data_IF_210752191623
#
_entry.id   IF_210752191623
#
_cell.length_a   1.000
_cell.length_b   1.000
_cell.length_c   1.000
_cell.angle_alpha   90.00
_cell.angle_beta   90.00
_cell.angle_gamma   90.00
#
_symmetry.space_group_name_H-M   'P 1'
#
loop_
_entity.id
_entity.type
_entity.pdbx_description
1 polymer ?
#
# COMPACT_ATOMS: atom_id res chain seq x y z
N UNK A 1 2.58 10.12 1.24
CA UNK A 1 1.71 9.90 0.16
C UNK A 1 -0.13 9.69 0.92
N UNK A 2 -1.00 10.49 0.42
CA UNK A 2 -2.20 10.48 1.30
C UNK A 2 -3.28 10.32 0.48
N UNK A 3 -4.11 9.49 0.11
CA UNK A 3 -5.27 10.27 -0.55
C UNK A 3 -6.26 10.67 0.70
N UNK A 4 -7.02 11.59 0.65
CA UNK A 4 -7.96 12.34 1.27
C UNK A 4 -9.17 13.45 1.13
N UNK A 5 -10.11 13.02 1.48
CA UNK A 5 -11.44 13.13 1.34
C UNK A 5 -11.46 14.65 1.74
N UNK A 6 -11.68 15.62 1.38
CA UNK A 6 -12.14 17.35 1.67
C UNK A 6 -13.68 17.34 2.00
N UNK A 7 -13.30 17.51 3.49
CA UNK A 7 -14.47 17.83 4.27
C UNK A 7 -15.26 18.44 4.51
N UNK A 8 -15.26 19.68 3.82
CA UNK A 8 -16.05 20.76 3.03
C UNK A 8 -16.72 20.75 2.21
N UNK A 9 -16.42 19.68 0.98
CA UNK A 9 -17.05 19.45 -0.36
C UNK A 9 -17.18 18.26 -0.95
N UNK A 10 -16.19 17.17 -0.32
CA UNK A 10 -15.91 15.54 -0.62
C UNK A 10 -15.41 15.34 -1.77
N UNK A 11 -14.83 16.24 -2.05
CA UNK A 11 -13.35 15.98 -3.21
C UNK A 11 -12.09 15.19 -2.53
N UNK A 12 -11.61 14.67 -3.25
CA UNK A 12 -10.63 13.74 -2.89
C UNK A 12 -9.02 14.39 -3.77
N UNK A 13 -8.43 14.39 -2.62
CA UNK A 13 -7.11 14.82 -3.15
C UNK A 13 -5.87 13.99 -3.12
N UNK A 14 -5.01 13.96 -3.98
CA UNK A 14 -4.03 13.35 -3.60
C UNK A 14 -2.43 13.92 -3.11
N UNK A 15 -1.86 13.72 -1.96
CA UNK A 15 -1.11 14.78 -1.25
C UNK A 15 0.01 13.93 -1.26
N UNK A 16 1.07 14.31 -1.49
CA UNK A 16 2.28 13.56 -1.71
C UNK A 16 3.91 14.97 -1.05
N UNK A 17 4.95 14.19 -0.93
CA UNK A 17 5.64 14.36 -0.15
C UNK A 17 5.51 15.16 1.59
N UNK A 18 6.55 15.60 2.33
CA UNK A 18 6.58 16.25 3.81
C UNK A 18 5.48 17.26 3.93
N UNK A 19 5.33 18.30 3.08
CA UNK A 19 4.59 18.94 2.75
C UNK A 19 3.08 18.53 2.21
N UNK A 20 2.87 18.07 1.93
CA UNK A 20 1.47 17.04 1.77
C UNK A 20 0.82 18.02 0.26
N UNK A 21 1.25 17.96 -0.49
CA UNK A 21 1.53 19.09 -1.57
C UNK A 21 0.20 18.27 -2.64
N UNK A 22 -0.60 19.23 -3.11
CA UNK A 22 -1.55 18.41 -3.69
C UNK A 22 -1.69 18.52 -4.93
N UNK A 23 -0.94 17.61 -5.20
CA UNK A 23 -0.23 16.80 -7.19
C UNK A 23 -1.93 16.06 -7.49
N UNK A 24 -2.74 15.37 -7.31
CA UNK A 24 -3.88 15.29 -7.92
C UNK A 24 -5.24 14.80 -7.57
N UNK A 25 -6.26 15.01 -8.20
CA UNK A 25 -7.71 15.79 -7.39
C UNK A 25 -8.45 14.90 -8.04
N UNK A 26 -9.74 14.74 -7.76
CA UNK A 26 -10.74 13.95 -8.00
C UNK A 26 -11.91 14.26 -7.47
N UNK A 27 -13.33 15.33 -8.18
CA UNK A 27 -14.34 15.14 -7.96
C UNK A 27 -15.10 14.45 -7.32
N UNK A 28 -16.28 14.56 -5.89
CA UNK A 28 -16.99 13.44 -5.66
C UNK A 28 -17.65 12.85 -6.64
N UNK A 29 -18.18 13.29 -7.49
CA UNK A 29 -19.46 13.45 -8.51
C UNK A 29 -18.89 12.56 -9.29
N UNK A 30 -17.28 12.08 -9.78
CA UNK A 30 -17.30 11.21 -10.70
C UNK A 30 -16.86 9.62 -10.08
N UNK A 31 -17.15 9.45 -8.78
CA UNK A 31 -17.46 8.58 -7.94
C UNK A 31 -18.63 8.04 -7.80
N UNK A 32 -18.50 6.37 -7.95
CA UNK A 32 -19.96 5.79 -7.41
C UNK A 32 -20.29 5.35 -5.78
N UNK A 33 -18.41 4.30 -5.82
CA UNK A 33 -18.91 3.76 -4.23
C UNK A 33 -17.75 4.81 -3.25
N UNK A 34 -16.76 6.24 -3.97
CA UNK A 34 -16.15 7.41 -3.52
C UNK A 34 -16.99 8.41 -3.19
N UNK A 35 -18.14 8.47 -3.49
CA UNK A 35 -18.70 9.44 -3.49
C UNK A 35 -19.11 10.14 -2.32
N UNK A 36 -19.01 9.21 -1.30
CA UNK A 36 -18.93 10.00 0.06
C UNK A 36 -17.67 9.12 0.79
N UNK A 37 -17.54 9.19 2.06
CA UNK A 37 -16.38 8.51 2.74
C UNK A 37 -16.41 6.76 2.28
N UNK A 38 -15.11 6.81 1.93
CA UNK A 38 -14.29 5.12 1.75
C UNK A 38 -15.29 4.02 3.14
N UNK A 39 -15.35 2.87 2.82
CA UNK A 39 -15.95 2.18 3.34
C UNK A 39 -14.87 0.90 3.77
N UNK A 40 -13.94 0.99 2.42
CA UNK A 40 -12.86 0.12 2.74
C UNK A 40 -11.48 0.91 2.43
N UNK A 41 -10.60 0.24 2.67
CA UNK A 41 -9.22 0.40 2.32
C UNK A 41 -8.18 -0.72 2.57
N UNK A 42 -7.26 -0.84 1.18
CA UNK A 42 -6.40 -1.29 0.69
C UNK A 42 -5.06 -0.96 0.08
N UNK A 43 -4.17 -1.76 0.19
CA UNK A 43 -2.84 -0.92 -0.01
C UNK A 43 -1.97 -2.15 -0.90
N UNK A 44 -1.34 -2.20 -1.53
CA UNK A 44 -0.66 -3.37 -1.66
C UNK A 44 0.13 -2.88 -3.35
N UNK A 45 0.20 -3.95 -4.15
CA UNK A 45 0.95 -4.33 -5.55
C UNK A 45 0.36 -4.96 -6.34
N UNK A 46 0.90 -4.86 -7.96
CA UNK A 46 0.91 -5.95 -8.96
C UNK A 46 1.93 -6.13 -9.58
N UNK A 47 2.22 -7.22 -9.91
CA UNK A 47 2.87 -7.95 -10.89
C UNK A 47 1.86 -8.50 -12.03
N UNK A 48 2.88 -8.28 -13.27
CA UNK A 48 1.99 -8.30 -14.35
C UNK A 48 2.93 -8.89 -15.27
N UNK A 49 2.83 -9.76 -15.65
CA UNK A 49 3.36 -10.06 -17.65
C UNK A 49 2.21 -10.23 -18.39
N UNK A 50 2.50 -9.98 -20.07
CA UNK A 50 1.47 -10.69 -20.75
C UNK A 50 1.88 -12.34 -20.97
N UNK A 51 0.63 -13.27 -21.74
CA UNK A 51 0.95 -14.76 -22.08
C UNK A 51 2.12 -14.87 -22.63
N UNK A 52 2.62 -15.98 -22.19
CA UNK A 52 3.50 -16.64 -22.00
C UNK A 52 5.36 -15.72 -22.13
N UNK A 53 5.31 -14.62 -20.98
CA UNK A 53 6.07 -13.92 -20.82
C UNK A 53 6.49 -14.18 -19.14
N UNK A 54 7.71 -14.93 -18.80
CA UNK A 54 8.08 -15.10 -17.13
C UNK A 54 7.26 -13.54 -16.09
N UNK A 55 6.65 -13.92 -15.46
CA UNK A 55 6.31 -12.64 -14.15
C UNK A 55 7.64 -12.02 -13.78
N UNK A 56 7.29 -10.46 -13.83
CA UNK A 56 9.04 -10.09 -13.36
C UNK A 56 9.26 -10.03 -12.34
N UNK A 57 10.70 -10.00 -11.57
CA UNK A 57 10.32 -9.95 -10.20
C UNK A 57 9.59 -8.69 -8.95
N UNK A 58 9.93 -8.87 -8.31
CA UNK A 58 9.13 -7.96 -7.24
C UNK A 58 10.09 -7.52 -5.99
N UNK A 59 10.26 -6.34 -5.89
CA UNK A 59 10.98 -5.53 -4.86
C UNK A 59 12.51 -6.24 -5.22
N UNK A 60 13.00 -6.90 -4.08
CA UNK A 60 14.34 -7.12 -4.47
C UNK A 60 14.83 -8.55 -4.90
N UNK A 61 13.65 -9.29 -5.54
CA UNK A 61 13.54 -10.73 -6.28
C UNK A 61 13.43 -11.54 -4.88
N UNK A 62 13.59 -11.31 -3.77
CA UNK A 62 13.34 -12.43 -2.72
C UNK A 62 12.22 -12.14 -2.01
N UNK A 63 12.19 -13.10 -1.14
CA UNK A 63 10.72 -13.05 -0.22
C UNK A 63 11.14 -12.27 0.95
N UNK A 64 10.23 -11.47 1.75
CA UNK A 64 10.64 -11.25 2.41
C UNK A 64 10.87 -11.41 3.42
N UNK A 65 11.66 -10.55 4.09
CA UNK A 65 11.99 -11.61 5.30
C UNK A 65 12.02 -10.66 6.44
N UNK A 66 11.14 -9.60 6.40
CA UNK A 66 10.65 -8.46 7.43
C UNK A 66 12.16 -7.41 7.70
N UNK A 67 12.99 -7.11 7.27
CA UNK A 67 14.24 -6.32 6.85
C UNK A 67 14.11 -5.16 6.35
N UNK A 68 13.98 -3.93 6.81
CA UNK A 68 14.10 -2.44 5.54
C UNK A 68 15.19 -2.29 5.11
N UNK A 69 16.82 -2.85 5.31
CA UNK A 69 18.14 -2.78 4.60
C UNK A 69 17.87 -3.71 3.67
N UNK A 70 16.96 -5.16 3.66
CA UNK A 70 17.46 -5.74 2.66
C UNK A 70 15.81 -5.94 1.41
N UNK A 71 14.52 -5.93 2.41
CA UNK A 71 13.49 -5.91 1.59
C UNK A 71 12.82 -4.71 1.49
N UNK A 72 12.18 -4.73 -0.12
CA UNK A 72 11.50 -3.32 -0.55
C UNK A 72 9.94 -3.29 0.44
N UNK A 73 9.61 -2.04 0.71
CA UNK A 73 8.47 -2.07 1.37
C UNK A 73 7.99 -0.74 1.47
N UNK A 74 6.84 -0.35 1.69
CA UNK A 74 5.68 0.64 1.94
C UNK A 74 5.51 0.96 3.50
N UNK A 75 5.50 2.28 3.70
CA UNK A 75 5.61 2.43 5.49
C UNK A 75 4.31 3.62 5.42
N UNK A 76 4.66 3.75 6.94
CA UNK A 76 3.69 4.52 7.13
C UNK A 76 1.98 4.35 6.55
N UNK A 77 1.59 3.29 6.51
CA UNK A 77 0.29 2.56 6.32
C UNK A 77 -0.53 3.24 7.46
N UNK A 78 -1.49 3.80 7.43
CA UNK A 78 -2.51 4.31 7.95
C UNK A 78 -3.54 4.85 7.44
N UNK A 79 -4.70 5.06 7.90
CA UNK A 79 -5.83 5.33 7.46
C UNK A 79 -6.45 6.85 8.30
N UNK A 80 -7.21 7.34 7.43
CA UNK A 80 -7.89 8.85 7.94
C UNK A 80 -9.43 8.18 8.56
N UNK A 81 -9.73 8.66 9.68
CA UNK A 81 -11.06 8.55 10.23
C UNK A 81 -12.20 9.52 9.05
N UNK A 82 -13.46 9.36 9.85
CA UNK A 82 -14.46 10.65 9.40
C UNK A 82 -14.31 12.04 9.93
N UNK A 83 -13.44 12.47 11.16
CA UNK A 83 -12.80 13.32 11.56
C UNK A 83 -11.67 14.20 10.97
N UNK A 84 -11.29 13.43 9.43
CA UNK A 84 -9.84 13.63 9.03
C UNK A 84 -8.64 13.23 10.00
N UNK A 85 -9.05 12.49 11.31
CA UNK A 85 -7.83 12.19 12.21
C UNK A 85 -7.15 10.56 11.85
N UNK A 86 -5.97 10.92 11.64
CA UNK A 86 -5.10 9.34 11.42
C UNK A 86 -4.97 8.36 12.70
N UNK A 87 -5.63 7.58 11.84
CA UNK A 87 -5.53 5.89 12.94
C UNK A 87 -4.41 5.22 12.72
N UNK A 88 -4.16 4.46 13.70
CA UNK A 88 -3.21 3.06 13.52
C UNK A 88 -3.92 1.95 12.71
N UNK A 89 -3.47 1.09 12.58
CA UNK A 89 -4.29 -0.39 12.05
C UNK A 89 -3.41 -1.56 12.42
N UNK A 90 -3.97 -1.99 13.84
CA UNK A 90 -3.39 -3.07 14.16
C UNK A 90 -3.50 -4.04 13.57
N UNK A 91 -4.62 -4.78 12.80
CA UNK A 91 -4.92 -5.86 11.87
C UNK A 91 -5.49 -5.19 10.60
N UNK A 92 -5.35 -5.96 9.65
CA UNK A 92 -5.16 -6.40 8.40
C UNK A 92 -5.36 -7.61 8.01
N UNK A 93 -6.11 -8.11 6.65
CA UNK A 93 -5.97 -9.27 6.04
C UNK A 93 -4.90 -9.23 4.87
N UNK A 94 -3.81 -10.38 4.79
CA UNK A 94 -2.84 -9.75 3.31
C UNK A 94 -3.30 -11.19 2.57
N UNK A 95 -2.98 -10.52 1.41
CA UNK A 95 -3.55 -11.67 0.41
C UNK A 95 -2.78 -11.63 -0.77
N UNK A 96 -1.89 -12.90 -1.12
CA UNK A 96 -0.81 -12.86 -2.36
C UNK A 96 -1.72 -13.88 -2.98
N UNK A 97 -1.95 -13.79 -4.45
CA UNK A 97 -2.81 -14.06 -5.41
C UNK A 97 -1.81 -15.25 -6.16
N UNK A 98 -0.30 -15.47 -6.01
CA UNK A 98 0.39 -16.23 -6.51
C UNK A 98 1.21 -16.38 -5.53
N UNK A 99 1.23 -16.94 -4.23
CA UNK A 99 2.43 -17.11 -3.26
C UNK A 99 3.44 -17.74 -3.51
N UNK A 100 3.58 -18.67 -4.45
CA UNK A 100 5.02 -19.26 -5.10
C UNK A 100 5.51 -18.40 -5.34
N UNK A 101 5.48 -17.15 -5.90
CA UNK A 101 6.50 -16.10 -6.55
C UNK A 101 6.83 -14.91 -5.86
N UNK A 102 5.66 -15.04 -5.25
CA UNK A 102 5.56 -13.42 -4.03
C UNK A 102 4.98 -13.56 -2.99
N UNK A 103 5.92 -12.63 -2.06
CA UNK A 103 5.74 -12.61 -0.90
C UNK A 103 5.51 -11.28 -0.10
N UNK A 104 4.18 -11.33 0.82
CA UNK A 104 3.99 -9.74 1.43
C UNK A 104 3.79 -10.36 2.84
N UNK A 105 4.87 -9.23 4.14
CA UNK A 105 4.67 -9.26 5.29
C UNK A 105 4.02 -7.78 5.70
N UNK A 106 2.90 -8.16 5.97
CA UNK A 106 1.97 -6.73 6.73
C UNK A 106 2.41 -6.98 8.07
N UNK A 107 3.09 -5.84 8.68
CA UNK A 107 3.57 -5.29 9.82
C UNK A 107 3.26 -4.34 10.56
N UNK A 108 2.37 -4.06 11.24
CA UNK A 108 1.42 -2.91 12.21
C UNK A 108 2.20 -2.44 12.92
N UNK A 109 3.22 -2.97 13.69
CA UNK A 109 3.92 -2.24 14.95
C UNK A 109 5.39 -3.03 14.51
N UNK A 110 6.20 -2.43 13.24
CA UNK A 110 7.71 -2.66 13.19
C UNK A 110 8.76 -2.25 13.66
N UNK A 111 8.27 -0.96 15.21
CA UNK A 111 8.84 -0.74 16.11
C UNK A 111 7.68 0.10 16.80
N UNK A 112 8.60 0.40 18.19
CA UNK A 112 7.43 0.95 19.00
C UNK A 112 7.35 2.16 18.59
N UNK A 113 6.12 2.80 18.63
CA UNK A 113 5.36 4.30 18.18
C UNK A 113 4.54 4.27 17.46
N UNK A 114 4.15 5.34 17.00
CA UNK A 114 2.89 5.29 16.33
C UNK A 114 2.74 5.33 14.83
N UNK A 115 2.39 5.01 13.66
CA UNK A 115 2.24 5.26 12.37
C UNK A 115 3.14 4.25 11.89
N UNK A 116 3.73 3.49 12.58
CA UNK A 116 5.03 2.53 12.42
C UNK A 116 4.50 1.16 11.52
N UNK A 117 3.15 1.18 10.97
CA UNK A 117 2.62 -0.11 10.08
C UNK A 117 3.66 0.14 8.84
N UNK A 118 4.11 -1.35 8.44
CA UNK A 118 4.76 -1.79 7.01
C UNK A 118 4.49 -2.52 6.47
N UNK A 119 4.12 -2.19 5.13
CA UNK A 119 4.34 -4.19 4.46
C UNK A 119 5.33 -4.21 3.48
N UNK A 120 6.19 -4.98 3.98
CA UNK A 120 7.27 -5.95 3.03
C UNK A 120 6.96 -6.18 2.19
N UNK A 121 7.88 -6.24 1.11
CA UNK A 121 7.28 -7.32 -0.19
C UNK A 121 8.26 -8.01 -1.35
N UNK A 122 8.24 -9.04 -1.85
CA UNK A 122 8.93 -9.05 -3.00
C UNK A 122 8.62 -10.21 -3.78
N UNK A 123 9.31 -11.21 -4.24
CA UNK A 123 9.65 -12.08 -4.96
C UNK A 123 10.08 -12.53 -5.94
N UNK A 124 10.66 -13.57 -6.27
CA UNK A 124 11.07 -13.85 -7.54
C UNK A 124 10.97 -13.86 -8.88
N UNK A 125 9.21 -13.69 -8.81
CA UNK A 125 8.44 -14.33 -10.11
C UNK A 125 8.35 -15.22 -10.93
N UNK A 126 9.22 -14.99 -11.89
CA UNK A 126 9.27 -16.48 -12.69
C UNK A 126 10.94 -17.07 -12.89
N UNK A 127 11.84 -16.42 -11.97
CA UNK A 127 13.10 -16.70 -12.06
C UNK A 127 13.31 -17.37 -10.85
N UNK A 128 14.64 -17.92 -10.99
CA UNK A 128 15.56 -18.24 -10.09
C UNK A 128 16.42 -16.99 -9.40
N UNK A 129 16.51 -16.89 -8.17
CA UNK A 129 17.35 -15.86 -7.61
C UNK A 129 18.34 -16.27 -6.46
N UNK A 130 19.49 -16.34 -6.00
CA UNK A 130 20.02 -16.19 -5.14
C UNK A 130 19.62 -15.18 -3.85
N UNK A 131 19.06 -16.05 -2.87
CA UNK A 131 18.39 -15.47 -2.08
C UNK A 131 18.84 -16.75 -0.60
#
# INVERSE_FOLDING_TARGET
MFIERDLANGNWWLLFGESNEQVGFWPQRIFNNLASFATSVEWGGVAYSPPGVSEPPMGSSCFPIGDPNYDAYCRRLNVLNDNGETVDIDKTTVRVDDSDRYGVMDVPHWRGGKYQHMAFYGGPGGFETLC
#
